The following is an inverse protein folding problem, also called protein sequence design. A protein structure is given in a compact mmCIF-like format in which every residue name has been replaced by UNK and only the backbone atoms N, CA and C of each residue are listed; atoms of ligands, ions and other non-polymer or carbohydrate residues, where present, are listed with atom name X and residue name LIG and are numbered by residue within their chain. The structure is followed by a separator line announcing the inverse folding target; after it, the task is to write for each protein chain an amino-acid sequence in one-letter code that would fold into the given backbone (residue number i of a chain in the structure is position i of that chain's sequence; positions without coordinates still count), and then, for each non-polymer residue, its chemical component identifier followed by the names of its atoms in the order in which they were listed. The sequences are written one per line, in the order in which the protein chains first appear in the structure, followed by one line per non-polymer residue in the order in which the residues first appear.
data_IF_382880375534
#
_entry.id   IF_382880375534
#
_cell.length_a   1.000
_cell.length_b   1.000
_cell.length_c   1.000
_cell.angle_alpha   90.00
_cell.angle_beta   90.00
_cell.angle_gamma   90.00
#
_symmetry.space_group_name_H-M   'P 1'
#
loop_
_entity.id
_entity.type
_entity.pdbx_description
1 polymer ?
#
# COMPACT_ATOMS: atom_id res chain seq x y z
N UNK A 1 -18.83 -18.95 28.44
CA UNK A 1 -17.40 -19.37 27.55
C UNK A 1 -16.60 -18.47 27.62
N UNK A 2 -15.52 -17.92 28.61
CA UNK A 2 -14.54 -16.58 28.56
C UNK A 2 -14.20 -16.73 27.21
N UNK A 3 -13.72 -15.75 26.72
CA UNK A 3 -12.65 -15.58 25.42
C UNK A 3 -11.56 -15.34 26.22
N UNK A 4 -10.68 -16.56 26.26
CA UNK A 4 -9.22 -16.29 26.21
C UNK A 4 -8.61 -15.29 25.72
N UNK A 5 -8.66 -13.88 26.57
CA UNK A 5 -7.06 -13.19 25.76
C UNK A 5 -5.83 -14.04 25.34
N UNK A 6 -6.09 -14.37 24.32
CA UNK A 6 -4.34 -14.47 23.59
C UNK A 6 -3.82 -12.99 23.98
N UNK A 7 -2.62 -12.86 24.91
CA UNK A 7 -1.86 -11.92 24.72
C UNK A 7 -1.10 -12.34 23.31
N UNK A 8 -1.85 -11.62 22.10
CA UNK A 8 -0.80 -11.66 20.89
C UNK A 8 0.14 -10.48 21.27
N UNK A 9 1.17 -11.11 21.71
CA UNK A 9 2.50 -9.96 20.98
C UNK A 9 2.19 -9.30 20.00
N UNK A 10 1.59 -8.57 19.68
CA UNK A 10 1.19 -7.83 18.46
C UNK A 10 1.87 -7.50 17.76
N UNK A 11 2.70 -8.31 16.63
CA UNK A 11 3.84 -7.60 15.73
C UNK A 11 3.57 -5.84 14.84
N UNK A 12 3.97 -5.03 15.46
CA UNK A 12 3.59 -4.18 15.21
C UNK A 12 4.89 -3.51 13.99
N UNK A 13 4.32 -2.11 13.07
CA UNK A 13 5.73 -1.60 12.45
C UNK A 13 4.95 -0.58 12.44
N UNK A 14 6.40 0.64 12.73
CA UNK A 14 6.03 2.13 12.46
C UNK A 14 5.69 2.15 11.10
N UNK A 15 5.02 3.31 10.48
CA UNK A 15 4.17 3.79 9.32
C UNK A 15 4.66 5.13 9.51
N UNK A 16 5.22 5.57 8.24
CA UNK A 16 5.75 7.29 8.40
C UNK A 16 5.46 7.69 7.17
N UNK A 17 4.53 8.73 6.64
CA UNK A 17 4.16 9.44 4.73
C UNK A 17 5.55 9.85 4.90
N UNK A 18 5.69 8.72 3.32
CA UNK A 18 6.89 9.39 2.57
C UNK A 18 6.68 10.77 1.71
N UNK A 19 7.75 11.46 2.37
CA UNK A 19 7.74 12.97 1.66
C UNK A 19 8.32 12.62 0.20
N UNK A 20 7.62 13.32 -0.72
CA UNK A 20 8.28 12.92 -2.24
C UNK A 20 7.76 14.59 -3.21
N UNK A 21 8.85 15.40 -2.84
CA UNK A 21 8.46 16.87 -3.60
C UNK A 21 7.91 16.89 -4.77
N UNK A 22 8.23 15.74 -6.00
CA UNK A 22 8.10 15.69 -7.28
C UNK A 22 6.29 14.75 -7.23
N UNK A 23 6.36 13.93 -6.72
CA UNK A 23 5.10 13.42 -6.22
C UNK A 23 3.76 13.68 -5.88
N UNK A 24 4.67 14.75 -4.56
CA UNK A 24 3.57 14.98 -3.86
C UNK A 24 2.96 16.18 -4.55
N UNK A 25 3.13 17.00 -5.54
CA UNK A 25 2.59 17.91 -6.02
C UNK A 25 2.08 17.74 -7.81
N UNK A 26 2.51 16.31 -8.23
CA UNK A 26 1.79 16.60 -9.31
C UNK A 26 1.41 14.70 -9.64
N UNK A 27 1.53 13.91 -8.58
CA UNK A 27 1.12 12.41 -8.19
C UNK A 27 -0.50 12.09 -8.44
N UNK A 28 -1.11 10.76 -8.34
CA UNK A 28 -2.40 11.13 -7.75
C UNK A 28 -2.43 10.43 -6.38
N UNK A 29 -3.63 10.89 -5.96
CA UNK A 29 -3.29 10.39 -4.69
C UNK A 29 -3.76 8.90 -4.20
N UNK A 30 -3.17 8.26 -2.94
CA UNK A 30 -2.73 6.65 -3.12
C UNK A 30 -4.54 6.04 -2.89
N UNK A 31 -5.90 6.69 -2.91
CA UNK A 31 -7.03 6.70 -2.92
C UNK A 31 -7.99 6.78 -3.95
N UNK A 32 -6.91 7.04 -4.87
CA UNK A 32 -8.03 8.13 -6.33
C UNK A 32 -8.21 6.49 -7.07
N UNK A 33 -9.29 6.92 -7.82
CA UNK A 33 -9.83 5.83 -8.96
C UNK A 33 -8.82 5.46 -9.92
N UNK A 34 -7.94 6.54 -9.82
CA UNK A 34 -7.08 6.44 -11.17
C UNK A 34 -6.01 5.20 -10.33
N UNK A 35 -5.65 5.36 -8.99
CA UNK A 35 -4.64 3.91 -8.61
C UNK A 35 -5.79 2.90 -8.30
N UNK A 36 -6.79 2.62 -8.24
CA UNK A 36 -7.68 1.26 -8.04
C UNK A 36 -7.99 0.64 -10.03
N UNK A 37 -7.67 1.65 -10.60
CA UNK A 37 -7.98 1.48 -12.21
C UNK A 37 -6.88 1.12 -12.79
N UNK A 38 -6.02 2.02 -12.33
CA UNK A 38 -4.46 1.61 -13.56
C UNK A 38 -3.87 0.33 -12.57
N UNK A 39 -2.99 0.92 -11.35
CA UNK A 39 -2.05 0.17 -10.50
C UNK A 39 -2.66 -1.14 -9.69
N UNK A 40 -4.13 -1.49 -9.94
CA UNK A 40 -4.70 -2.64 -9.58
C UNK A 40 -3.86 -4.04 -9.99
N UNK A 41 -4.19 -4.43 -11.02
CA UNK A 41 -3.50 -5.28 -12.33
C UNK A 41 -2.10 -5.43 -11.90
N UNK A 42 -1.20 -4.00 -11.64
CA UNK A 42 0.38 -4.20 -11.32
C UNK A 42 0.60 -4.57 -9.93
N UNK A 43 -0.09 -4.03 -9.10
CA UNK A 43 0.47 -4.43 -7.25
C UNK A 43 -0.54 -5.73 -6.91
N UNK A 44 -1.79 -5.76 -7.97
CA UNK A 44 -2.37 -7.07 -7.00
C UNK A 44 -3.53 -6.08 -5.83
N UNK A 45 -4.55 -6.62 -5.53
CA UNK A 45 -5.66 -6.58 -5.02
C UNK A 45 -4.96 -5.91 -3.22
N UNK A 46 -4.59 -6.66 -2.59
CA UNK A 46 -3.93 -6.97 -1.09
C UNK A 46 -3.33 -5.39 -1.05
N UNK A 47 -2.06 -5.39 -1.97
CA UNK A 47 -1.15 -4.13 -2.08
C UNK A 47 -1.99 -3.04 -2.19
N UNK A 48 -2.87 -2.86 -3.05
CA UNK A 48 -3.40 -1.74 -3.40
C UNK A 48 -4.20 -1.14 -1.99
N UNK A 49 -5.15 -2.44 -1.54
CA UNK A 49 -6.23 -1.87 -0.42
C UNK A 49 -4.90 -1.30 0.75
N UNK A 50 -4.57 -2.52 0.98
CA UNK A 50 -3.15 -2.17 2.39
C UNK A 50 -2.87 -0.54 1.77
N UNK A 51 -1.34 -0.35 0.41
CA UNK A 51 -1.83 1.42 0.31
C UNK A 51 -3.20 2.14 0.52
N UNK A 52 -4.12 2.41 0.09
CA UNK A 52 -5.14 2.72 0.38
C UNK A 52 -5.40 3.33 2.13
N UNK A 53 -5.38 2.23 2.83
CA UNK A 53 -5.35 1.92 4.36
C UNK A 53 -4.53 2.96 4.72
N UNK A 54 -3.20 2.36 4.93
CA UNK A 54 -1.96 3.10 5.09
C UNK A 54 -1.97 4.67 5.34
N UNK A 55 -2.23 5.21 3.76
CA UNK A 55 -2.63 6.59 3.43
C UNK A 55 -3.50 7.20 4.40
N UNK A 56 -4.80 6.23 4.53
CA UNK A 56 -6.05 6.73 4.70
C UNK A 56 -5.53 7.12 6.37
N UNK A 57 -4.50 6.39 7.09
CA UNK A 57 -4.01 6.26 8.26
C UNK A 57 -3.23 8.04 8.66
N UNK A 58 -2.62 8.40 7.51
CA UNK A 58 -2.05 9.67 7.61
C UNK A 58 -3.42 10.85 7.80
N UNK A 59 -4.73 10.83 6.99
CA UNK A 59 -5.86 11.71 8.07
C UNK A 59 -6.18 12.12 9.10
N UNK A 60 -5.44 11.12 10.21
CA UNK A 60 -6.03 10.94 11.55
C UNK A 60 -4.30 11.24 12.25
N UNK A 61 -3.42 10.75 11.59
CA UNK A 61 -1.84 10.78 12.27
C UNK A 61 -0.80 11.29 11.26
N UNK A 62 -0.97 12.62 10.97
CA UNK A 62 0.06 13.26 9.94
C UNK A 62 1.76 12.40 9.85
N UNK A 63 2.12 12.70 11.37
CA UNK A 63 3.70 12.26 11.37
C UNK A 63 3.63 10.87 10.93
N UNK A 64 3.00 9.85 11.04
CA UNK A 64 2.75 8.53 10.81
C UNK A 64 2.04 7.60 12.29
N UNK A 65 2.20 6.73 12.31
CA UNK A 65 1.51 5.27 13.44
C UNK A 65 1.89 4.29 13.21
N UNK A 66 1.82 3.43 14.77
CA UNK A 66 2.18 2.27 14.65
C UNK A 66 1.01 1.41 13.79
N UNK A 67 1.39 0.27 12.95
CA UNK A 67 0.29 -0.21 12.61
C UNK A 67 0.30 -1.72 13.06
N UNK A 68 -0.73 -2.50 13.86
CA UNK A 68 -0.64 -3.89 13.96
C UNK A 68 -0.68 -4.40 12.67
N UNK A 69 0.38 -5.50 12.58
CA UNK A 69 0.34 -6.22 11.69
C UNK A 69 -0.87 -7.63 11.56
N UNK A 70 -1.35 -7.99 12.39
CA UNK A 70 -2.31 -8.97 12.87
C UNK A 70 -3.78 -8.68 12.40
N UNK A 71 -4.03 -7.24 13.25
CA UNK A 71 -5.58 -6.76 12.61
C UNK A 71 -5.72 -6.01 11.41
N UNK A 72 -4.67 -5.10 11.00
CA UNK A 72 -4.39 -5.01 9.45
C UNK A 72 -4.74 -6.04 8.74
N UNK A 73 -4.01 -7.35 8.72
CA UNK A 73 -4.18 -8.41 7.99
C UNK A 73 -5.54 -8.95 7.48
N UNK A 74 -6.46 -9.18 8.66
CA UNK A 74 -7.22 -9.64 9.15
C UNK A 74 -8.23 -9.01 8.65
N UNK A 75 -8.16 -7.45 8.59
CA UNK A 75 -9.25 -6.06 8.00
C UNK A 75 -8.64 -6.21 6.56
N UNK A 76 -8.17 -6.79 5.78
CA UNK A 76 -7.55 -6.70 4.37
C UNK A 76 -7.89 -8.06 4.08
N UNK A 77 -9.19 -9.58 4.85
CA UNK A 77 -9.25 -10.38 4.39
C UNK A 77 -8.53 -11.08 4.51
N UNK A 78 -7.12 -11.17 5.15
CA UNK A 78 -5.97 -11.73 4.99
C UNK A 78 -5.06 -12.64 6.07
N UNK A 79 -4.05 -13.58 6.23
CA UNK A 79 -3.37 -13.80 7.49
C UNK A 79 -2.16 -13.10 7.82
N UNK A 80 -1.72 -12.89 8.43
CA UNK A 80 -0.09 -12.59 9.13
C UNK A 80 0.36 -13.23 10.05
N UNK A 81 1.14 -14.08 9.96
CA UNK A 81 2.08 -14.87 11.07
C UNK A 81 3.92 -14.63 11.04
N UNK A 82 4.07 -13.52 11.91
CA UNK A 82 5.41 -13.42 12.33
C UNK A 82 6.61 -14.46 11.76
N UNK A 83 7.60 -14.30 10.61
CA UNK A 83 8.45 -15.17 10.14
C UNK A 83 8.25 -16.12 8.95
N UNK A 84 6.69 -16.30 8.78
CA UNK A 84 5.71 -16.57 7.86
C UNK A 84 5.70 -15.73 6.23
N UNK A 85 5.77 -16.23 5.27
CA UNK A 85 5.25 -15.82 3.83
C UNK A 85 3.44 -15.64 3.72
N UNK A 86 3.30 -14.38 3.51
CA UNK A 86 1.75 -14.60 3.47
C UNK A 86 0.73 -13.61 2.57
N UNK A 87 -0.12 -13.43 1.69
CA UNK A 87 -0.45 -12.66 1.07
C UNK A 87 -0.16 -11.20 1.68
N UNK A 88 -0.44 -11.24 2.99
CA UNK A 88 -0.18 -9.45 3.09
C UNK A 88 1.43 -9.33 3.61
N UNK A 89 2.36 -10.16 3.46
CA UNK A 89 3.78 -9.68 3.67
C UNK A 89 4.08 -9.38 2.52
N UNK A 90 4.14 -10.35 1.42
CA UNK A 90 3.40 -9.83 -0.27
C UNK A 90 3.00 -8.82 -0.29
N UNK A 91 1.81 -8.22 0.10
CA UNK A 91 1.82 -6.98 -0.24
C UNK A 91 2.59 -5.64 0.30
N UNK A 92 3.23 -6.24 1.64
CA UNK A 92 4.23 -4.69 2.04
C UNK A 92 5.47 -5.00 0.73
N UNK A 93 6.01 -6.23 0.47
CA UNK A 93 6.88 -6.30 -0.35
C UNK A 93 6.76 -5.47 -1.52
N UNK A 94 5.71 -6.11 -2.12
CA UNK A 94 5.31 -5.19 -3.50
C UNK A 94 5.14 -3.87 -3.41
N UNK A 95 4.70 -3.10 -2.25
CA UNK A 95 4.97 -1.95 -2.11
C UNK A 95 5.79 -1.06 -2.30
N UNK A 96 7.11 -2.39 -1.63
CA UNK A 96 8.82 -1.81 -1.83
C UNK A 96 9.16 -1.97 -3.41
N UNK A 97 8.84 -2.81 -4.05
CA UNK A 97 8.99 -3.40 -5.47
C UNK A 97 8.59 -2.48 -6.36
N UNK A 98 7.32 -1.84 -6.15
CA UNK A 98 6.76 -1.09 -6.94
C UNK A 98 7.14 0.52 -6.69
N UNK A 99 8.16 0.67 -5.39
CA UNK A 99 8.08 2.10 -5.29
C UNK A 99 7.49 2.84 -4.57
N UNK A 100 6.54 2.57 -4.21
CA UNK A 100 5.29 2.86 -3.39
C UNK A 100 5.52 3.10 -1.72
N UNK A 101 6.65 2.15 -1.77
CA UNK A 101 6.64 2.15 -0.21
C UNK A 101 8.43 2.23 0.20
N UNK A 102 9.14 2.03 1.04
CA UNK A 102 10.25 2.51 1.66
C UNK A 102 10.95 1.90 2.68
N UNK A 103 11.54 0.31 2.93
CA UNK A 103 11.76 -0.03 4.35
C UNK A 103 12.63 1.04 4.71
N UNK A 104 12.60 1.06 5.87
CA UNK A 104 13.78 1.78 7.02
C UNK A 104 14.33 0.61 7.87
N UNK A 105 15.40 0.60 8.56
CA UNK A 105 15.72 0.07 9.76
C UNK A 105 14.17 -0.72 10.87
N UNK A 106 13.44 0.73 11.05
CA UNK A 106 12.45 0.89 12.19
C UNK A 106 11.12 1.19 11.76
N UNK A 107 10.91 0.66 10.52
CA UNK A 107 9.54 1.08 10.02
C UNK A 107 9.74 1.14 8.20
N UNK A 108 8.24 1.76 7.90
CA UNK A 108 8.02 1.77 6.29
C UNK A 108 7.36 3.03 6.17
N UNK A 109 8.46 4.14 5.17
CA UNK A 109 7.70 5.03 4.60
C UNK A 109 7.07 4.80 3.90
N UNK A 110 5.37 5.39 3.19
CA UNK A 110 4.74 5.11 2.17
C UNK A 110 4.19 6.43 1.68
N UNK A 111 3.85 6.44 0.59
CA UNK A 111 3.55 7.46 -0.46
C UNK A 111 2.31 7.70 -0.59
N UNK A 112 2.10 8.67 -0.24
CA UNK A 112 0.06 9.49 -0.46
C UNK A 112 -0.04 9.76 -1.74
N UNK A 113 1.01 9.83 -2.60
CA UNK A 113 0.65 10.16 -3.99
C UNK A 113 1.48 9.29 -4.90
N UNK A 114 1.26 8.67 -5.63
CA UNK A 114 1.59 7.70 -6.53
C UNK A 114 1.58 8.12 -7.90
N UNK A 115 2.76 7.83 -8.28
CA UNK A 115 3.02 8.05 -9.92
C UNK A 115 1.83 7.81 -10.59
N UNK A 116 2.13 8.11 -12.41
CA UNK A 116 1.49 7.38 -13.37
C UNK A 116 2.26 6.64 -13.78
N UNK A 117 1.25 5.54 -14.04
CA UNK A 117 1.57 4.16 -14.08
C UNK A 117 3.01 3.79 -14.93
N UNK A 118 3.99 3.97 -14.77
CA UNK A 118 5.31 3.80 -15.61
C UNK A 118 4.84 3.16 -17.09
N UNK A 119 5.66 3.37 -17.75
CA UNK A 119 5.57 2.94 -19.60
C UNK A 119 5.68 1.12 -19.27
N UNK A 120 6.79 0.94 -18.52
CA UNK A 120 7.28 -0.67 -18.31
C UNK A 120 6.45 -1.15 -18.02
N UNK A 121 5.24 -0.90 -17.22
CA UNK A 121 4.24 -1.54 -16.43
C UNK A 121 3.00 -1.87 -17.30
N UNK A 122 2.73 -1.11 -18.46
CA UNK A 122 1.74 -0.61 -19.28
C UNK A 122 1.20 -1.99 -19.78
N UNK A 123 2.53 -2.52 -20.46
CA UNK A 123 1.93 -4.20 -20.87
C UNK A 123 1.53 -5.15 -20.02
N UNK A 124 1.57 -4.92 -18.93
CA UNK A 124 0.84 -5.81 -18.02
C UNK A 124 -0.81 -5.74 -18.25
N UNK A 125 -1.17 -4.45 -18.32
CA UNK A 125 -2.81 -4.23 -18.01
C UNK A 125 -3.21 -4.63 -19.69
N UNK A 126 -4.44 -4.92 -19.57
CA UNK A 126 -5.64 -5.45 -20.61
C UNK A 126 -5.39 -4.13 -21.56
N UNK A 127 -5.58 -3.96 -22.75
CA UNK A 127 -5.35 -2.63 -23.75
C UNK A 127 -6.52 -1.44 -23.42
N UNK A 128 -7.93 -2.31 -23.21
CA UNK A 128 -8.73 -1.36 -23.13
C UNK A 128 -8.01 -0.23 -21.78
N UNK A 129 -7.37 -0.65 -20.36
CA UNK A 129 -6.76 0.01 -19.76
C UNK A 129 -5.62 1.03 -20.40
N UNK A 130 -4.73 0.28 -20.63
CA UNK A 130 -3.88 1.23 -21.59
C UNK A 130 -4.64 2.34 -22.49
N UNK A 131 -5.35 1.76 -23.20
CA UNK A 131 -5.72 3.00 -24.40
C UNK A 131 -6.91 3.50 -23.17
N UNK A 132 -7.36 3.97 -22.09
CA UNK A 132 -7.85 4.69 -21.31
C UNK A 132 -6.74 5.51 -20.47
N UNK A 133 -5.83 4.79 -20.25
CA UNK A 133 -4.13 4.99 -19.56
C UNK A 133 -3.55 6.64 -20.70
N UNK A 134 -3.63 6.33 -22.01
CA UNK A 134 -3.42 6.73 -22.50
C UNK A 134 -3.92 8.42 -22.58
N UNK A 135 -4.90 8.81 -21.87
CA UNK A 135 -5.22 10.32 -21.51
C UNK A 135 -5.23 10.81 -20.36
N UNK A 136 -4.27 10.21 -19.58
CA UNK A 136 -4.09 10.46 -18.29
C UNK A 136 -2.48 11.30 -18.32
N UNK A 137 -2.35 12.69 -17.93
CA UNK A 137 -0.82 13.51 -17.49
C UNK A 137 -0.80 13.39 -16.31
N UNK A 138 0.61 13.92 -15.96
CA UNK A 138 0.84 14.78 -14.42
C UNK A 138 1.92 15.84 -14.84
#
# INVERSE_FOLDING_TARGET
MALSAQTTTNATLAIYPWVDPIFDSSGFPARSDYVEEFWLGILGPTATWLLRRLASGFDHYPEGFELDLVETAQALGTTYRPGHESPFTRAIERLSIFGLAQKYADGLAVRTHVPLVPDRYLPRLPRHLRDAHAGYEI
#
